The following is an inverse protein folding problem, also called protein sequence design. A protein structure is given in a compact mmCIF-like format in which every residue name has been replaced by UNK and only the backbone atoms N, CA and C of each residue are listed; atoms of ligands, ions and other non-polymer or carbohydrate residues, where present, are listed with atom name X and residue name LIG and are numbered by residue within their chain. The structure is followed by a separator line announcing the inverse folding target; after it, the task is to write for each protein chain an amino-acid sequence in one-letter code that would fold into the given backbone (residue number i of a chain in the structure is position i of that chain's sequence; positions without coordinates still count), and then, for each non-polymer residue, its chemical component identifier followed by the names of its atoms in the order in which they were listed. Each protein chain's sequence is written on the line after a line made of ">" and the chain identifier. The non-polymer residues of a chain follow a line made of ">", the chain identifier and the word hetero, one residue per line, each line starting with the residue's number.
data_IF_015973451115
#
_entry.id   IF_015973451115
#
_cell.length_a   1.000
_cell.length_b   1.000
_cell.length_c   1.000
_cell.angle_alpha   90.00
_cell.angle_beta   90.00
_cell.angle_gamma   90.00
#
_symmetry.space_group_name_H-M   'P 1'
#
loop_
_entity.id
_entity.type
_entity.pdbx_description
1 polymer ?
#
# COMPACT_ATOMS: atom_id res chain seq x y z
N UNK A 1 -15.60 -12.55 -7.76
CA UNK A 1 -15.11 -11.56 -6.83
C UNK A 1 -15.52 -12.04 -5.34
N UNK A 2 -16.53 -12.53 -5.09
CA UNK A 2 -16.66 -13.35 -3.63
C UNK A 2 -15.75 -13.81 -3.40
N UNK A 3 -15.11 -14.95 -3.71
CA UNK A 3 -13.72 -15.63 -3.59
C UNK A 3 -12.78 -14.58 -3.22
N UNK A 4 -12.48 -13.74 -3.32
CA UNK A 4 -11.54 -12.81 -3.05
C UNK A 4 -11.85 -12.27 -1.93
N UNK A 5 -13.36 -11.20 -1.81
CA UNK A 5 -13.67 -10.82 -0.47
C UNK A 5 -13.86 -11.78 0.99
N UNK A 6 -13.88 -12.71 0.36
CA UNK A 6 -14.40 -13.75 1.63
C UNK A 6 -13.56 -14.35 2.11
N UNK A 7 -12.03 -14.69 1.33
CA UNK A 7 -10.96 -14.85 1.64
C UNK A 7 -9.88 -14.13 2.62
N UNK A 8 -10.21 -12.72 2.20
CA UNK A 8 -9.83 -11.38 2.93
C UNK A 8 -10.66 -11.40 4.56
N UNK A 9 -11.96 -11.56 4.39
CA UNK A 9 -12.85 -11.12 5.20
C UNK A 9 -12.22 -12.04 6.74
N UNK A 10 -11.96 -13.51 6.45
CA UNK A 10 -11.41 -14.48 6.90
C UNK A 10 -10.19 -14.08 7.89
N UNK A 11 -9.63 -13.64 6.46
CA UNK A 11 -7.91 -13.45 7.48
C UNK A 11 -8.02 -12.06 8.31
N UNK A 12 -9.14 -11.25 8.05
CA UNK A 12 -8.81 -9.95 8.89
C UNK A 12 -9.57 -9.99 9.92
N UNK A 13 -10.70 -11.04 10.42
CA UNK A 13 -10.69 -11.12 11.03
C UNK A 13 -10.32 -11.99 12.61
N UNK A 14 -10.06 -13.10 11.47
CA UNK A 14 -8.77 -13.37 12.76
C UNK A 14 -7.49 -12.72 13.04
N UNK A 15 -7.30 -11.90 12.12
CA UNK A 15 -6.16 -10.84 13.13
C UNK A 15 -7.00 -9.97 14.13
N UNK A 16 -8.32 -9.33 13.94
CA UNK A 16 -8.53 -8.79 14.33
C UNK A 16 -9.10 -8.90 15.47
N UNK A 17 -9.23 -10.35 15.89
CA UNK A 17 -10.26 -11.35 16.89
C UNK A 17 -8.71 -11.28 17.96
N UNK A 18 -7.05 -11.70 17.20
CA UNK A 18 -6.23 -11.79 17.91
C UNK A 18 -5.50 -10.17 18.82
N UNK A 19 -5.82 -9.07 17.60
CA UNK A 19 -5.44 -7.97 18.27
C UNK A 19 -6.62 -7.63 19.71
N UNK A 20 -7.58 -8.15 19.46
CA UNK A 20 -9.03 -7.10 20.52
C UNK A 20 -8.55 -7.00 22.07
N UNK A 21 -7.27 -7.76 22.32
CA UNK A 21 -6.88 -7.41 23.80
C UNK A 21 -6.04 -5.93 24.14
N UNK A 22 -5.75 -5.77 23.00
CA UNK A 22 -4.85 -5.15 22.39
C UNK A 22 -5.86 -3.69 22.68
N UNK A 23 -6.95 -3.50 22.46
CA UNK A 23 -7.59 -2.50 22.52
C UNK A 23 -7.78 -1.83 24.02
N UNK A 24 -7.91 -2.77 24.98
CA UNK A 24 -7.99 -2.12 26.09
C UNK A 24 -6.94 -1.54 27.22
N UNK A 25 -5.25 -2.09 26.43
CA UNK A 25 -4.08 -1.72 26.99
C UNK A 25 -4.18 0.05 27.32
N UNK A 26 -3.80 0.13 27.87
CA UNK A 26 -2.86 1.71 28.39
C UNK A 26 -2.02 1.77 27.76
N UNK A 27 -2.05 2.77 26.95
CA UNK A 27 -0.71 2.82 26.07
C UNK A 27 -0.43 4.36 26.56
N UNK A 28 1.11 4.43 26.97
CA UNK A 28 1.92 5.53 26.79
C UNK A 28 2.02 6.18 25.86
N UNK A 29 1.49 7.56 25.29
CA UNK A 29 2.10 7.76 24.12
C UNK A 29 3.49 8.26 23.94
N UNK A 30 4.10 8.09 22.72
CA UNK A 30 5.22 8.60 21.90
C UNK A 30 5.48 9.92 21.72
N UNK A 31 6.71 10.19 22.21
CA UNK A 31 6.62 11.57 20.91
C UNK A 31 6.91 11.51 19.36
N UNK A 32 6.42 12.46 18.69
CA UNK A 32 6.20 12.33 17.18
C UNK A 32 7.17 11.98 16.55
N UNK A 33 8.93 12.58 17.42
CA UNK A 33 9.91 12.06 16.80
C UNK A 33 10.46 10.70 16.85
N UNK A 34 9.97 10.19 18.18
CA UNK A 34 10.10 8.66 18.34
C UNK A 34 8.91 7.78 17.65
N UNK A 35 7.94 8.18 17.21
CA UNK A 35 7.72 7.18 15.89
C UNK A 35 7.99 7.51 14.54
N UNK A 36 8.24 8.42 14.15
CA UNK A 36 8.43 9.29 12.96
C UNK A 36 9.26 9.61 12.95
N UNK A 37 10.27 9.07 11.35
CA UNK A 37 11.81 9.81 10.78
C UNK A 37 11.62 11.20 10.59
N UNK A 38 12.70 12.04 11.21
CA UNK A 38 13.08 13.37 10.77
C UNK A 38 12.58 13.82 9.00
N UNK A 39 13.03 12.78 8.37
CA UNK A 39 12.81 13.06 6.74
C UNK A 39 10.84 13.31 6.19
N UNK A 40 10.53 12.02 7.01
CA UNK A 40 8.98 12.36 6.81
C UNK A 40 8.63 13.03 7.14
N UNK A 41 8.76 13.75 8.57
CA UNK A 41 7.92 14.70 9.23
C UNK A 41 8.70 16.17 8.25
N UNK A 42 9.22 16.10 7.67
CA UNK A 42 9.71 16.92 6.99
C UNK A 42 8.93 17.24 5.52
N UNK A 43 9.11 16.21 5.19
CA UNK A 43 7.63 15.62 4.01
C UNK A 43 6.32 16.21 4.02
N UNK A 44 6.16 15.92 5.53
CA UNK A 44 4.80 16.06 5.91
C UNK A 44 4.36 17.63 5.62
N UNK A 45 5.38 18.59 6.42
CA UNK A 45 5.04 19.51 6.93
C UNK A 45 5.00 20.24 5.36
N UNK A 46 5.97 20.11 4.34
CA UNK A 46 6.23 21.01 3.03
C UNK A 46 4.75 20.07 2.11
N UNK A 47 4.41 19.17 2.35
CA UNK A 47 3.00 19.06 2.06
C UNK A 47 1.77 19.81 2.00
N UNK A 48 1.66 19.89 3.82
CA UNK A 48 0.54 20.10 3.91
C UNK A 48 0.22 21.29 4.93
N UNK A 49 1.59 22.22 5.15
CA UNK A 49 1.75 23.43 5.42
C UNK A 49 1.55 23.41 6.99
N UNK A 50 1.38 21.83 8.14
CA UNK A 50 1.56 22.09 9.31
C UNK A 50 2.20 20.40 9.71
N UNK A 51 2.51 20.18 10.89
CA UNK A 51 3.43 19.45 11.44
C UNK A 51 2.36 18.22 11.95
N UNK A 52 2.86 17.20 12.18
CA UNK A 52 1.87 16.17 12.78
C UNK A 52 1.39 16.70 14.15
N UNK A 53 1.98 17.18 14.72
CA UNK A 53 1.85 17.85 16.18
C UNK A 53 0.77 19.02 16.13
N UNK A 54 0.87 19.48 15.24
CA UNK A 54 -0.33 20.99 15.36
C UNK A 54 -1.70 19.69 14.98
N UNK A 55 -1.38 18.82 13.44
CA UNK A 55 -2.41 17.89 13.24
C UNK A 55 -3.14 17.41 14.81
N UNK A 56 -2.66 17.04 16.01
CA UNK A 56 -2.78 16.52 16.94
C UNK A 56 -3.47 17.39 18.04
N UNK A 57 -3.01 18.62 17.71
CA UNK A 57 -4.03 20.00 18.77
C UNK A 57 -4.99 20.11 17.89
N UNK A 58 -5.06 19.81 17.01
CA UNK A 58 -6.64 20.40 15.80
C UNK A 58 -7.47 18.83 16.19
N UNK A 59 -7.16 17.57 16.60
CA UNK A 59 -7.80 16.92 17.05
C UNK A 59 -8.21 17.22 18.66
N UNK A 60 -7.60 17.68 19.43
CA UNK A 60 -7.86 17.87 20.88
C UNK A 60 -8.68 18.81 20.65
N UNK A 61 -8.32 19.55 19.97
CA UNK A 61 -9.66 21.04 19.65
C UNK A 61 -11.03 20.75 19.26
N UNK A 62 -11.25 19.84 18.51
CA UNK A 62 -12.23 19.56 17.93
C UNK A 62 -12.70 18.35 18.64
N UNK A 63 -11.89 17.41 19.49
CA UNK A 63 -12.78 16.16 20.13
C UNK A 63 -13.21 17.26 21.64
N UNK A 64 -12.43 18.60 22.01
CA UNK A 64 -12.52 19.28 23.26
C UNK A 64 -14.55 19.52 22.85
N UNK A 65 -14.11 20.50 21.73
CA UNK A 65 -15.83 21.20 21.00
C UNK A 65 -16.32 20.02 21.35
N UNK A 66 -15.92 18.90 20.55
CA UNK A 66 -17.40 18.00 20.98
C UNK A 66 -17.92 16.89 22.23
N UNK A 67 -16.86 17.43 23.27
CA UNK A 67 -17.54 17.17 24.68
C UNK A 67 -18.12 18.20 25.01
N UNK A 68 -17.82 19.01 25.05
CA UNK A 68 -18.19 20.67 25.60
C UNK A 68 -20.09 20.90 24.95
N UNK A 69 -19.82 20.32 23.95
CA UNK A 69 -21.43 20.61 22.96
C UNK A 69 -22.25 19.60 23.43
N UNK A 70 -21.58 18.25 24.10
CA UNK A 70 -22.02 16.75 24.49
C UNK A 70 -22.64 16.25 23.34
N UNK A 71 -22.35 16.09 22.45
CA UNK A 71 -22.45 15.49 21.01
C UNK A 71 -21.20 15.12 19.84
N UNK A 72 -21.36 14.20 19.48
CA UNK A 72 -20.70 13.29 18.34
C UNK A 72 -20.61 13.76 17.13
N UNK A 73 -21.56 14.63 16.55
CA UNK A 73 -21.39 15.65 15.62
C UNK A 73 -22.06 16.89 15.72
N UNK A 74 -20.77 17.67 15.49
CA UNK A 74 -20.60 19.38 15.86
C UNK A 74 -20.58 19.79 14.35
N UNK A 75 -21.93 20.68 14.62
CA UNK A 75 -21.68 21.93 13.62
C UNK A 75 -20.95 23.18 14.51
N UNK A 76 -19.55 24.02 13.65
CA UNK A 76 -19.41 25.25 14.13
C UNK A 76 -18.94 26.00 12.86
N UNK A 77 -19.02 26.68 13.19
CA UNK A 77 -18.13 28.08 12.18
C UNK A 77 -16.80 28.25 11.86
N UNK A 78 -16.57 28.19 10.78
CA UNK A 78 -15.17 28.74 10.55
C UNK A 78 -14.15 29.91 10.98
N UNK A 79 -14.80 30.93 11.52
CA UNK A 79 -14.11 31.82 12.21
C UNK A 79 -14.29 31.55 13.99
N UNK A 80 -15.01 30.59 14.14
CA UNK A 80 -15.09 29.73 15.50
C UNK A 80 -13.94 28.45 15.61
N UNK A 81 -13.88 28.02 14.95
CA UNK A 81 -12.77 26.86 14.68
C UNK A 81 -11.12 27.56 14.44
N UNK A 82 -11.39 28.88 13.82
CA UNK A 82 -10.28 29.41 13.67
C UNK A 82 -9.55 30.31 15.55
N UNK A 83 -10.77 30.41 15.80
CA UNK A 83 -10.13 31.28 17.15
C UNK A 83 -10.13 30.47 18.07
N UNK A 84 -10.22 28.92 17.90
CA UNK A 84 -10.16 27.68 19.35
C UNK A 84 -8.55 27.28 18.72
N UNK A 85 -8.80 27.16 17.42
CA UNK A 85 -7.06 26.74 16.60
C UNK A 85 -5.77 27.59 17.22
N UNK A 86 -6.15 28.86 17.12
CA UNK A 86 -5.23 30.10 18.03
C UNK A 86 -4.86 29.82 19.09
N UNK A 87 -6.06 29.75 20.03
CA UNK A 87 -6.29 29.70 21.31
C UNK A 87 -5.42 28.62 21.90
N UNK A 88 -5.38 27.70 21.03
CA UNK A 88 -4.63 26.53 20.76
C UNK A 88 -2.79 26.29 20.67
N UNK A 89 -2.14 27.47 20.47
CA UNK A 89 -1.79 27.81 19.94
C UNK A 89 -0.77 27.39 18.24
N UNK A 90 -2.02 27.59 17.40
CA UNK A 90 -1.51 27.40 16.31
C UNK A 90 -1.60 28.82 15.27
N UNK A 91 -0.51 29.00 14.82
CA UNK A 91 -0.48 30.31 14.18
C UNK A 91 -1.33 30.60 12.98
N UNK A 92 -1.73 31.94 12.67
CA UNK A 92 -2.94 32.03 12.24
C UNK A 92 -2.61 31.19 10.14
N UNK A 93 -1.68 31.37 10.30
CA UNK A 93 -1.16 31.00 8.65
C UNK A 93 -1.08 29.74 8.54
N UNK A 94 -0.73 28.37 9.43
CA UNK A 94 -1.05 27.19 9.75
C UNK A 94 -2.64 26.97 9.84
N UNK A 95 -3.39 27.70 10.61
CA UNK A 95 -4.88 27.50 10.75
C UNK A 95 -5.45 27.23 8.70
N UNK A 96 -5.20 28.77 8.52
CA UNK A 96 -5.58 28.41 6.65
C UNK A 96 -5.06 27.22 5.82
N UNK A 97 -3.81 26.83 6.57
CA UNK A 97 -3.66 25.52 5.62
C UNK A 97 -4.15 24.52 6.06
N UNK A 98 -4.68 23.95 7.66
CA UNK A 98 -5.06 22.90 8.12
C UNK A 98 -6.40 23.09 7.47
N UNK A 99 -7.32 24.62 7.60
CA UNK A 99 -8.71 24.66 7.04
C UNK A 99 -8.41 24.00 5.34
N UNK A 100 -7.71 24.50 4.26
CA UNK A 100 -7.50 23.99 2.72
C UNK A 100 -7.35 22.44 2.68
N UNK A 101 -6.51 22.23 3.80
CA UNK A 101 -5.99 21.09 3.64
C UNK A 101 -7.26 19.91 4.04
N UNK A 102 -7.58 20.17 5.27
CA UNK A 102 -8.90 19.17 5.69
C UNK A 102 -10.04 19.34 5.41
N UNK A 103 -9.99 20.22 5.21
CA UNK A 103 -12.00 20.60 4.88
C UNK A 103 -12.40 20.05 3.35
N UNK A 104 -13.58 19.74 3.12
CA UNK A 104 -13.93 19.13 2.30
C UNK A 104 -15.38 20.56 1.73
N UNK A 105 -15.17 21.38 0.76
CA UNK A 105 -16.26 21.94 0.29
C UNK A 105 -17.26 21.06 -0.27
N UNK A 106 -18.84 22.05 -0.23
CA UNK A 106 -19.73 21.95 -1.34
C UNK A 106 -19.61 21.98 -2.47
N UNK A 107 -20.21 21.39 -3.31
CA UNK A 107 -19.48 21.06 -4.88
C UNK A 107 -21.24 21.37 -5.53
N UNK A 108 -21.27 22.15 -6.64
CA UNK A 108 -23.23 22.05 -7.19
C UNK A 108 -23.72 20.93 -7.66
N UNK A 109 -22.00 20.00 -8.54
CA UNK A 109 -22.00 19.02 -8.83
C UNK A 109 -21.23 18.18 -8.58
N UNK A 110 -21.48 16.99 -8.36
CA UNK A 110 -20.00 15.97 -8.23
C UNK A 110 -19.44 15.63 -9.30
N UNK A 111 -20.03 15.59 -10.70
CA UNK A 111 -18.96 15.72 -11.87
C UNK A 111 -18.32 16.61 -12.21
N UNK A 112 -18.20 17.83 -11.56
CA UNK A 112 -17.52 19.28 -11.73
C UNK A 112 -16.52 18.69 -11.14
N UNK A 113 -15.20 18.93 -11.83
CA UNK A 113 -14.07 18.25 -10.91
C UNK A 113 -13.25 20.43 -10.39
N UNK A 114 -13.52 20.07 -8.88
CA UNK A 114 -12.58 22.11 -9.04
C UNK A 114 -11.40 22.33 -9.36
N UNK A 115 -10.90 23.38 -9.49
CA UNK A 115 -9.59 23.52 -10.27
C UNK A 115 -8.12 23.10 -9.55
N UNK A 116 -7.58 22.46 -9.84
CA UNK A 116 -6.25 21.89 -9.28
C UNK A 116 -6.40 20.65 -8.77
N UNK A 117 -7.60 19.97 -9.15
CA UNK A 117 -7.81 18.61 -8.79
C UNK A 117 -8.12 17.62 -10.33
N UNK A 118 -8.51 16.29 -10.39
CA UNK A 118 -7.94 15.43 -11.45
C UNK A 118 -9.56 14.67 -11.74
N UNK A 119 -9.83 14.48 -12.63
CA UNK A 119 -11.09 13.33 -12.39
C UNK A 119 -10.91 12.22 -11.55
N UNK A 120 -10.14 11.97 -11.09
CA UNK A 120 -9.71 10.80 -10.48
C UNK A 120 -9.77 10.71 -9.26
N UNK A 121 -9.97 12.57 -8.67
CA UNK A 121 -10.04 12.82 -7.35
C UNK A 121 -11.15 13.05 -6.79
N UNK A 122 -12.34 12.55 -7.88
CA UNK A 122 -13.83 12.56 -7.84
C UNK A 122 -14.32 11.20 -7.92
N UNK A 123 -13.83 10.70 -8.84
CA UNK A 123 -14.26 9.19 -9.10
C UNK A 123 -14.90 8.17 -8.03
N UNK A 124 -15.93 7.99 -7.86
CA UNK A 124 -16.30 7.58 -6.58
C UNK A 124 -15.95 5.76 -6.75
N UNK A 125 -15.47 5.40 -7.33
CA UNK A 125 -14.71 4.08 -7.33
C UNK A 125 -13.47 4.44 -7.37
N UNK A 126 -12.71 4.90 -6.94
CA UNK A 126 -11.10 5.34 -6.66
C UNK A 126 -11.42 5.26 -5.08
N UNK A 127 -10.61 4.81 -4.74
CA UNK A 127 -9.89 4.78 -2.92
C UNK A 127 -8.73 5.63 -3.17
N UNK A 128 -8.28 6.41 -2.37
CA UNK A 128 -7.56 7.36 -2.47
C UNK A 128 -7.76 8.19 -3.18
N UNK A 129 -8.55 9.08 -2.94
CA UNK A 129 -9.54 10.19 -3.38
C UNK A 129 -8.50 11.65 -2.70
N UNK A 130 -8.07 12.32 -3.49
CA UNK A 130 -7.93 13.69 -2.85
C UNK A 130 -9.12 14.80 -2.84
N UNK A 131 -10.22 14.35 -3.59
CA UNK A 131 -11.93 14.70 -2.64
C UNK A 131 -12.66 13.71 -1.62
N UNK A 132 -12.44 13.15 -0.41
CA UNK A 132 -12.54 12.22 0.05
C UNK A 132 -12.96 12.97 1.76
N UNK A 133 -13.52 11.77 2.30
CA UNK A 133 -13.73 11.80 3.52
C UNK A 133 -12.72 11.47 4.34
N UNK A 134 -11.09 11.66 3.27
CA UNK A 134 -10.36 12.23 3.90
C UNK A 134 -9.99 13.29 4.70
N UNK A 135 -10.52 14.11 4.18
CA UNK A 135 -10.99 15.61 4.32
C UNK A 135 -12.22 15.47 5.39
N UNK A 136 -11.99 15.53 6.51
CA UNK A 136 -12.88 14.85 8.04
C UNK A 136 -13.69 16.25 8.16
N UNK A 137 -13.38 17.87 7.97
CA UNK A 137 -14.21 18.40 7.97
C UNK A 137 -15.34 19.38 6.82
N UNK A 138 -16.80 18.69 7.01
CA UNK A 138 -17.21 19.16 5.84
C UNK A 138 -17.58 20.18 6.09
N UNK A 139 -17.53 21.17 5.08
CA UNK A 139 -17.75 22.28 4.81
C UNK A 139 -19.54 22.68 4.00
N UNK A 140 -20.36 23.11 4.60
CA UNK A 140 -21.92 23.26 4.17
C UNK A 140 -21.72 24.19 2.77
N UNK A 141 -20.60 25.24 2.40
CA UNK A 141 -20.46 26.27 1.91
C UNK A 141 -19.34 25.78 0.65
N UNK A 142 -20.07 26.14 -1.06
CA UNK A 142 -18.89 26.24 -1.76
C UNK A 142 -17.28 26.74 -1.84
N UNK A 143 -17.06 27.66 -0.66
CA UNK A 143 -16.07 28.17 0.07
C UNK A 143 -15.78 28.20 1.24
N UNK A 144 -14.28 28.71 2.05
CA UNK A 144 -14.25 28.54 3.22
C UNK A 144 -14.24 29.96 3.63
N UNK A 145 -15.38 30.46 4.25
CA UNK A 145 -15.22 31.80 4.44
C UNK A 145 -15.89 31.96 6.29
N UNK A 146 -15.18 33.47 6.93
CA UNK A 146 -15.67 32.76 8.43
C UNK A 146 -16.48 32.47 8.77
N UNK A 147 -17.90 32.95 8.49
CA UNK A 147 -19.48 32.57 8.61
C UNK A 147 -20.09 31.05 8.23
N UNK A 148 -19.09 30.65 7.37
CA UNK A 148 -19.17 28.85 6.65
C UNK A 148 -19.67 28.02 7.65
N UNK A 149 -20.48 27.56 7.37
CA UNK A 149 -20.82 26.42 8.64
C UNK A 149 -19.53 24.85 8.43
N UNK A 150 -19.45 24.49 9.59
CA UNK A 150 -18.22 23.11 9.34
C UNK A 150 -19.00 22.54 9.96
N UNK A 151 -19.42 20.88 9.09
CA UNK A 151 -19.59 19.73 9.95
C UNK A 151 -18.88 18.56 10.38
N UNK A 152 -19.04 18.24 11.43
CA UNK A 152 -17.57 16.89 11.42
C UNK A 152 -17.99 15.98 12.77
N UNK A 153 -17.68 14.90 12.70
CA UNK A 153 -17.75 13.86 13.41
C UNK A 153 -16.28 13.53 14.75
N UNK A 154 -16.24 13.70 15.78
CA UNK A 154 -15.14 13.71 16.95
C UNK A 154 -14.45 11.94 16.09
N UNK A 155 -15.19 11.24 16.72
CA UNK A 155 -14.61 10.00 15.98
C UNK A 155 -13.76 9.57 14.86
N UNK A 156 -14.50 9.91 13.46
CA UNK A 156 -14.09 10.17 12.56
C UNK A 156 -13.06 10.96 11.78
N UNK A 157 -13.07 12.19 12.83
CA UNK A 157 -11.37 12.87 12.88
C UNK A 157 -10.36 12.12 12.79
N UNK A 158 -10.54 11.41 14.27
CA UNK A 158 -9.98 10.38 14.81
C UNK A 158 -9.01 9.64 13.76
N UNK A 159 -9.98 8.75 12.92
CA UNK A 159 -9.55 7.50 12.47
C UNK A 159 -9.23 8.39 10.84
N UNK A 160 -9.90 9.49 10.57
CA UNK A 160 -9.60 10.43 9.34
C UNK A 160 -7.97 10.25 9.50
N UNK A 161 -7.46 11.40 10.87
CA UNK A 161 -6.12 11.49 10.64
C UNK A 161 -5.03 10.60 10.81
N UNK A 162 -5.35 9.52 11.61
CA UNK A 162 -4.72 8.10 12.26
C UNK A 162 -4.43 7.86 10.68
N UNK A 163 -5.45 7.29 9.96
CA UNK A 163 -5.12 6.62 8.31
C UNK A 163 -4.44 7.58 7.31
N UNK A 164 -4.64 8.98 7.42
CA UNK A 164 -3.84 10.14 7.04
C UNK A 164 -2.78 9.50 6.97
N UNK A 165 -1.73 9.65 8.23
CA UNK A 165 -0.83 9.81 8.69
C UNK A 165 -0.01 8.73 8.40
N UNK A 166 -0.97 7.37 9.14
CA UNK A 166 -0.07 6.12 9.00
C UNK A 166 0.18 5.59 7.57
N UNK A 167 -0.68 6.11 6.78
CA UNK A 167 -0.69 5.99 4.78
C UNK A 167 0.14 6.25 4.56
N UNK A 168 0.22 7.92 4.63
CA UNK A 168 1.36 8.53 3.38
C UNK A 168 2.62 7.94 4.29
N UNK A 169 3.25 7.86 5.65
CA UNK A 169 4.37 7.37 6.43
C UNK A 169 4.94 5.72 5.75
N UNK A 170 3.71 4.88 5.82
CA UNK A 170 4.03 3.46 5.13
C UNK A 170 3.91 3.49 3.61
N UNK A 171 3.66 4.47 2.71
CA UNK A 171 3.11 4.60 1.24
C UNK A 171 2.25 3.59 0.82
N UNK A 172 1.18 3.63 1.65
CA UNK A 172 -0.31 2.93 1.26
C UNK A 172 -0.98 4.00 0.48
N UNK A 173 -0.55 5.49 0.29
CA UNK A 173 -1.29 6.33 -0.27
C UNK A 173 -0.27 6.22 -1.66
N UNK A 174 -1.00 6.84 -2.93
CA UNK A 174 -0.27 6.57 -4.37
C UNK A 174 0.17 7.73 -4.25
N UNK A 175 1.43 8.40 -5.10
CA UNK A 175 2.48 9.36 -4.95
C UNK A 175 1.36 10.50 -5.77
N UNK A 176 0.42 10.09 -6.51
CA UNK A 176 -0.42 11.05 -7.14
C UNK A 176 -1.26 12.08 -6.01
N UNK A 177 -1.94 11.23 -4.87
CA UNK A 177 -2.11 12.12 -3.85
C UNK A 177 -1.69 13.17 -3.25
N UNK A 178 -0.22 13.76 -3.50
CA UNK A 178 0.93 14.04 -3.15
C UNK A 178 1.36 15.51 -3.90
N UNK A 179 1.48 16.73 -3.76
CA UNK A 179 1.89 17.97 -4.49
C UNK A 179 2.95 18.07 -4.14
N UNK A 180 3.73 17.97 -3.34
CA UNK A 180 4.98 18.08 -2.92
C UNK A 180 5.79 17.28 -3.88
N UNK A 181 6.97 17.54 -4.11
CA UNK A 181 7.76 16.58 -4.85
C UNK A 181 9.08 15.77 -3.88
N UNK A 182 9.18 16.46 -2.42
CA UNK A 182 9.58 15.74 -1.58
C UNK A 182 8.79 14.79 -1.25
N UNK A 183 7.25 14.59 -1.00
CA UNK A 183 6.61 13.72 -0.37
C UNK A 183 6.27 12.48 -1.45
N UNK A 184 6.29 12.44 -2.86
CA UNK A 184 5.74 11.80 -3.95
C UNK A 184 7.43 11.26 -3.96
N UNK A 185 8.43 11.67 -3.65
CA UNK A 185 9.88 11.21 -3.55
C UNK A 185 9.81 10.14 -2.45
N UNK A 186 9.21 10.34 -1.21
CA UNK A 186 9.18 10.06 0.31
C UNK A 186 8.52 8.45 -0.37
N UNK A 187 7.24 8.27 -0.75
CA UNK A 187 6.35 7.05 -1.04
C UNK A 187 7.51 6.14 -1.74
N UNK A 188 7.97 6.90 -3.48
CA UNK A 188 8.39 6.24 -4.12
C UNK A 188 10.00 5.23 -3.00
N UNK A 189 10.38 5.91 -2.41
CA UNK A 189 11.28 5.48 -1.16
C UNK A 189 10.81 4.25 0.10
N UNK A 190 9.91 4.57 0.39
CA UNK A 190 9.11 3.24 1.33
C UNK A 190 8.56 2.66 0.31
N UNK A 191 8.13 2.49 -0.82
CA UNK A 191 7.48 1.54 -1.43
C UNK A 191 8.62 0.61 -2.09
N UNK A 192 10.13 1.28 -2.28
CA UNK A 192 11.27 0.79 -2.88
C UNK A 192 11.86 -0.55 -1.76
N UNK A 193 11.69 0.41 -0.39
CA UNK A 193 12.33 -0.28 0.81
C UNK A 193 11.41 -1.79 0.91
N UNK A 194 9.54 -1.45 0.60
CA UNK A 194 8.82 -2.22 1.44
C UNK A 194 9.22 -3.64 0.24
N UNK A 195 9.02 -3.35 -1.28
CA UNK A 195 9.88 -4.47 -1.48
C UNK A 195 11.16 -5.27 -1.66
N UNK A 196 12.12 -4.73 -1.13
CA UNK A 196 13.56 -5.63 -1.32
C UNK A 196 12.79 -5.92 0.53
N UNK A 197 12.45 -5.32 1.60
CA UNK A 197 12.13 -6.14 2.53
C UNK A 197 11.31 -7.09 2.61
N UNK A 198 10.02 -7.27 1.67
CA UNK A 198 8.93 -8.19 1.34
C UNK A 198 10.20 -9.43 0.55
N UNK A 199 10.86 -9.30 -0.73
CA UNK A 199 12.01 -10.47 -1.54
C UNK A 199 12.74 -10.84 -0.29
N UNK A 200 12.96 -9.92 1.02
CA UNK A 200 14.21 -10.74 1.96
C UNK A 200 13.31 -11.89 2.89
N UNK A 201 11.65 -11.20 3.07
CA UNK A 201 10.73 -12.16 3.55
C UNK A 201 10.91 -13.00 3.10
N UNK A 202 10.21 -13.65 2.09
CA UNK A 202 10.26 -14.54 1.04
C UNK A 202 11.36 -15.56 1.22
N UNK A 203 12.93 -14.94 0.89
CA UNK A 203 13.79 -15.57 0.88
C UNK A 203 14.16 -16.02 2.28
N UNK A 204 14.03 -15.41 3.23
CA UNK A 204 13.88 -16.34 4.53
C UNK A 204 12.11 -17.31 4.67
N UNK A 205 11.59 -16.97 4.20
CA UNK A 205 10.82 -18.15 4.54
C UNK A 205 10.88 -19.25 3.99
N UNK A 206 11.40 -19.36 2.64
CA UNK A 206 11.79 -20.52 1.95
C UNK A 206 13.19 -21.09 2.27
N UNK A 207 13.77 -20.58 3.06
CA UNK A 207 15.28 -21.26 3.90
C UNK A 207 14.45 -21.77 5.11
N UNK A 208 13.53 -21.20 6.00
CA UNK A 208 13.20 -22.08 6.89
C UNK A 208 12.54 -23.49 6.69
N UNK A 209 12.36 -23.65 5.20
CA UNK A 209 11.75 -24.67 4.62
C UNK A 209 12.18 -25.79 4.36
N UNK A 210 13.70 -25.41 4.36
CA UNK A 210 14.91 -26.33 3.75
C UNK A 210 15.16 -25.91 2.59
N UNK A 211 14.93 -24.96 1.68
CA UNK A 211 15.46 -24.48 0.21
C UNK A 211 16.42 -23.72 0.28
N UNK A 212 17.53 -23.48 -0.44
CA UNK A 212 18.42 -22.42 -0.84
C UNK A 212 17.75 -21.44 -1.56
N UNK A 213 17.59 -20.70 -1.36
CA UNK A 213 17.16 -19.24 -1.75
C UNK A 213 17.94 -17.67 -1.46
N UNK A 214 17.92 -16.89 -2.83
CA UNK A 214 18.37 -16.19 -3.05
C UNK A 214 17.76 -14.77 -3.43
N UNK A 215 17.73 -13.34 -2.48
CA UNK A 215 16.38 -12.60 -2.80
C UNK A 215 17.90 -11.50 -4.12
N UNK A 216 17.23 -10.67 -4.65
CA UNK A 216 17.33 -9.76 -5.66
C UNK A 216 18.44 -10.29 -6.74
N UNK A 217 18.25 -11.11 -7.31
CA UNK A 217 19.47 -12.44 -7.86
C UNK A 217 19.80 -11.32 -9.40
N UNK A 218 21.05 -10.42 -9.63
CA UNK A 218 20.98 -9.99 -10.84
C UNK A 218 21.27 -10.49 -11.98
N UNK A 219 20.75 -10.37 -13.41
CA UNK A 219 20.63 -11.21 -14.10
C UNK A 219 22.06 -11.69 -14.39
N UNK A 220 22.69 -10.29 -14.87
CA UNK A 220 24.09 -10.41 -14.70
C UNK A 220 24.83 -11.36 -13.96
N UNK A 221 24.32 -11.50 -13.03
CA UNK A 221 25.01 -12.69 -12.62
C UNK A 221 24.79 -14.29 -13.06
N UNK A 222 24.11 -14.25 -14.01
CA UNK A 222 23.60 -15.01 -14.77
C UNK A 222 24.64 -14.60 -16.24
N UNK A 223 24.64 -13.84 -16.30
CA UNK A 223 25.54 -13.93 -17.94
C UNK A 223 24.81 -12.91 -18.89
N UNK A 224 23.77 -11.85 -18.40
CA UNK A 224 23.08 -11.34 -19.39
C UNK A 224 22.76 -9.95 -18.47
N UNK A 225 22.70 -8.99 -19.61
CA UNK A 225 23.11 -7.22 -19.15
C UNK A 225 21.79 -6.86 -18.97
N UNK A 226 21.11 -5.74 -18.75
CA UNK A 226 19.63 -5.23 -19.16
C UNK A 226 18.45 -5.88 -18.62
N UNK A 227 18.52 -6.60 -18.15
CA UNK A 227 17.24 -7.67 -17.76
C UNK A 227 16.99 -6.73 -16.09
N UNK A 228 17.53 -6.64 -15.72
CA UNK A 228 17.14 -6.71 -13.95
C UNK A 228 17.52 -7.61 -13.00
N UNK A 229 16.73 -8.02 -12.51
CA UNK A 229 17.15 -9.01 -11.06
C UNK A 229 15.92 -9.80 -10.86
N UNK A 230 15.88 -11.28 -10.62
CA UNK A 230 15.02 -11.97 -9.74
C UNK A 230 14.76 -11.82 -9.15
N UNK A 231 13.51 -11.16 -8.33
CA UNK A 231 12.96 -11.02 -6.98
C UNK A 231 13.54 -11.81 -5.59
N UNK A 232 13.20 -13.00 -5.86
CA UNK A 232 13.58 -14.00 -5.21
C UNK A 232 14.45 -15.70 -6.40
N UNK A 233 15.31 -16.07 -6.10
CA UNK A 233 15.62 -17.31 -6.74
C UNK A 233 15.42 -18.74 -5.89
N UNK A 234 15.00 -19.80 -5.63
CA UNK A 234 14.89 -20.70 -4.93
C UNK A 234 15.27 -21.89 -5.26
N UNK A 235 15.91 -23.00 -4.64
CA UNK A 235 16.12 -24.32 -4.97
C UNK A 235 16.05 -25.61 -4.29
N UNK A 236 15.88 -26.67 -4.61
CA UNK A 236 16.30 -27.69 -3.42
C UNK A 236 17.09 -28.56 -4.34
N UNK A 237 17.95 -29.18 -4.23
CA UNK A 237 18.58 -30.06 -4.81
C UNK A 237 18.52 -31.69 -4.56
N UNK A 238 17.74 -32.22 -3.26
CA UNK A 238 17.05 -33.41 -3.13
C UNK A 238 16.05 -33.58 -4.60
N UNK A 239 15.53 -32.56 -5.13
CA UNK A 239 14.32 -32.56 -6.09
C UNK A 239 14.70 -32.21 -7.61
N UNK A 240 16.28 -31.98 -7.82
CA UNK A 240 16.70 -30.63 -8.83
C UNK A 240 15.15 -29.44 -9.42
N UNK A 241 14.86 -29.13 -8.45
CA UNK A 241 14.26 -27.98 -8.57
C UNK A 241 14.13 -26.35 -8.23
N UNK A 242 14.13 -25.71 -9.15
CA UNK A 242 14.35 -24.35 -9.24
C UNK A 242 13.10 -23.38 -9.40
N UNK A 243 12.78 -22.24 -8.38
CA UNK A 243 11.90 -21.37 -8.66
C UNK A 243 12.26 -20.19 -8.89
N UNK A 244 11.92 -19.34 -9.97
CA UNK A 244 11.94 -18.07 -10.66
C UNK A 244 11.02 -17.41 -10.11
N UNK A 245 11.26 -16.43 -8.60
CA UNK A 245 9.90 -15.85 -7.90
C UNK A 245 9.57 -14.42 -8.13
N UNK A 246 8.70 -14.14 -9.03
CA UNK A 246 7.88 -12.38 -8.27
C UNK A 246 7.70 -12.56 -7.39
N UNK A 247 7.96 -11.56 -6.30
CA UNK A 247 7.53 -10.92 -5.45
C UNK A 247 6.41 -9.56 -5.37
N UNK A 248 5.56 -9.21 -5.17
CA UNK A 248 4.89 -8.10 -5.14
C UNK A 248 4.58 -8.08 -3.86
N UNK A 249 4.53 -6.56 -3.24
CA UNK A 249 3.97 -5.68 -1.97
C UNK A 249 3.05 -4.66 -2.56
N UNK A 250 2.11 -5.47 -2.74
CA UNK A 250 0.69 -5.18 -3.18
C UNK A 250 -0.23 -4.35 -2.30
N UNK A 251 -1.18 -3.49 -2.44
CA UNK A 251 -1.89 -2.60 -2.05
C UNK A 251 -3.08 -3.81 -2.05
N UNK A 252 -3.91 -3.23 -0.93
CA UNK A 252 -5.52 -3.90 -0.99
C UNK A 252 -6.50 -2.94 -2.41
N UNK A 253 -6.59 -3.96 -3.17
CA UNK A 253 -8.26 -3.10 -3.72
C UNK A 253 -9.47 -3.56 -2.92
N UNK A 254 -9.69 -2.94 -2.88
CA UNK A 254 -11.32 -2.00 -1.86
C UNK A 254 -12.56 -2.39 -2.81
N UNK A 255 -11.93 -1.36 -4.13
CA UNK A 255 -12.87 -1.31 -5.19
C UNK A 255 -13.21 -1.99 -6.31
N UNK A 256 -14.40 -2.17 -7.39
CA UNK A 256 -14.17 -3.14 -8.41
C UNK A 256 -13.15 -1.72 -9.32
N UNK A 257 -12.91 -0.76 -9.22
CA UNK A 257 -12.37 0.05 -10.13
C UNK A 257 -10.82 -0.33 -9.88
N UNK A 258 -10.31 -0.45 -8.37
CA UNK A 258 -9.06 -1.08 -8.15
C UNK A 258 -8.63 -2.20 -8.23
N UNK A 259 -9.43 -3.06 -8.28
CA UNK A 259 -9.30 -4.67 -8.88
C UNK A 259 -9.08 -4.38 -10.50
N UNK A 260 -9.87 -3.83 -11.10
CA UNK A 260 -9.87 -3.92 -12.82
C UNK A 260 -8.22 -2.97 -12.99
N UNK A 261 -7.74 -2.14 -12.20
CA UNK A 261 -6.73 -1.47 -11.96
C UNK A 261 -5.25 -2.57 -11.97
N UNK A 262 -5.76 -3.51 -10.77
CA UNK A 262 -4.38 -4.22 -10.75
C UNK A 262 -4.50 -5.27 -11.77
N UNK A 263 -5.76 -5.72 -11.59
CA UNK A 263 -5.22 -6.43 -13.14
C UNK A 263 -5.28 -5.92 -14.36
N UNK A 264 -5.32 -4.99 -14.69
CA UNK A 264 -4.42 -4.76 -15.92
C UNK A 264 -3.02 -4.35 -16.01
N UNK A 265 -2.55 -4.15 -14.92
CA UNK A 265 -0.65 -4.14 -14.19
C UNK A 265 -0.06 -5.52 -14.66
N UNK A 266 -1.24 -6.68 -14.54
CA UNK A 266 -0.77 -8.05 -14.52
C UNK A 266 -0.53 -8.73 -15.99
N UNK A 267 -1.10 -8.47 -16.74
CA UNK A 267 -1.40 -8.96 -18.38
C UNK A 267 -0.76 -8.84 -19.19
N UNK A 268 0.83 -8.79 -18.48
CA UNK A 268 1.81 -9.08 -19.27
C UNK A 268 2.34 -8.65 -20.32
N UNK A 269 1.65 -6.94 -20.61
CA UNK A 269 1.63 -6.08 -21.95
C UNK A 269 3.59 -5.54 -21.36
N UNK A 270 3.54 -5.04 -22.72
CA UNK A 270 5.16 -4.17 -22.40
C UNK A 270 5.47 -3.06 -21.16
N UNK A 271 6.19 -3.51 -20.40
CA UNK A 271 5.91 -1.96 -19.04
C UNK A 271 5.11 -2.10 -17.93
N UNK A 272 4.38 -3.74 -18.52
CA UNK A 272 3.40 -3.79 -16.84
C UNK A 272 4.49 -4.22 -15.75
N UNK A 273 3.69 -4.83 -14.77
CA UNK A 273 4.36 -5.02 -13.12
C UNK A 273 5.09 -6.83 -13.56
N UNK A 274 4.24 -7.51 -14.80
CA UNK A 274 4.97 -8.50 -15.18
C UNK A 274 5.38 -8.88 -16.23
N UNK A 275 5.43 -7.46 -17.24
CA UNK A 275 6.62 -7.81 -18.26
C UNK A 275 8.06 -8.76 -18.29
N UNK A 276 8.46 -7.78 -17.03
CA UNK A 276 10.06 -8.10 -16.51
C UNK A 276 9.80 -9.77 -16.41
N UNK A 277 9.76 -9.99 -15.66
CA UNK A 277 9.00 -11.25 -15.12
C UNK A 277 9.26 -12.29 -16.39
N UNK A 278 7.99 -12.33 -17.22
CA UNK A 278 8.07 -13.05 -18.28
C UNK A 278 8.85 -13.19 -19.07
N UNK A 279 9.64 -12.16 -19.27
CA UNK A 279 11.28 -11.86 -20.17
C UNK A 279 12.11 -12.71 -19.87
N UNK A 280 12.59 -12.67 -18.16
CA UNK A 280 13.57 -13.48 -17.60
C UNK A 280 13.09 -14.53 -17.46
N UNK A 281 11.70 -15.00 -17.58
CA UNK A 281 11.20 -16.42 -17.61
C UNK A 281 11.51 -17.08 -18.94
N UNK A 282 11.36 -16.67 -20.27
CA UNK A 282 11.89 -16.79 -21.58
C UNK A 282 13.35 -17.02 -21.29
N UNK A 283 13.91 -16.29 -21.21
CA UNK A 283 15.52 -16.03 -21.23
C UNK A 283 16.47 -17.34 -20.55
N UNK A 284 15.73 -17.36 -18.77
CA UNK A 284 15.89 -18.87 -18.17
C UNK A 284 15.98 -20.59 -18.53
N UNK A 285 14.48 -20.11 -19.51
CA UNK A 285 14.26 -21.33 -20.02
C UNK A 285 15.09 -21.73 -21.09
N UNK A 286 15.57 -20.35 -22.08
CA UNK A 286 16.29 -20.92 -23.25
C UNK A 286 17.68 -20.77 -22.64
N UNK A 287 18.24 -20.74 -21.27
CA UNK A 287 19.69 -20.57 -21.08
C UNK A 287 19.44 -21.68 -19.40
N UNK A 288 18.56 -22.76 -19.75
CA UNK A 288 18.43 -23.66 -18.44
C UNK A 288 19.76 -23.72 -18.01
N UNK A 289 20.87 -24.24 -18.82
CA UNK A 289 22.11 -24.51 -18.73
C UNK A 289 23.40 -23.84 -17.96
N UNK A 290 23.29 -22.41 -17.65
CA UNK A 290 23.28 -21.43 -16.73
C UNK A 290 23.08 -21.88 -15.01
N UNK A 291 21.84 -21.64 -15.38
CA UNK A 291 21.47 -22.18 -13.49
C UNK A 291 21.76 -23.90 -13.36
N UNK A 292 21.83 -24.52 -14.34
CA UNK A 292 22.10 -25.59 -13.86
C UNK A 292 23.52 -26.06 -13.11
N UNK A 293 24.43 -25.10 -14.19
CA UNK A 293 25.84 -25.07 -13.56
C UNK A 293 26.10 -24.00 -11.96
N UNK A 294 24.91 -23.15 -12.31
CA UNK A 294 25.67 -22.42 -10.84
C UNK A 294 24.87 -22.43 -9.79
N UNK A 295 23.83 -23.37 -9.76
CA UNK A 295 23.61 -23.88 -8.85
C UNK A 295 23.65 -25.04 -8.34
N UNK A 296 24.61 -26.14 -9.54
CA UNK A 296 24.82 -27.60 -9.37
C UNK A 296 23.90 -28.64 -9.48
N UNK A 297 23.06 -28.28 -10.39
CA UNK A 297 21.74 -29.26 -10.91
C UNK A 297 21.83 -30.49 -11.21
N UNK A 298 21.37 -31.24 -11.41
CA UNK A 298 20.98 -32.70 -12.34
C UNK A 298 20.19 -32.19 -13.62
N UNK A 299 20.82 -33.13 -14.80
CA UNK A 299 20.19 -32.65 -16.20
C UNK A 299 19.00 -32.07 -16.02
N UNK A 300 18.25 -33.31 -15.57
CA UNK A 300 16.45 -33.30 -15.23
C UNK A 300 15.91 -32.53 -14.52
N UNK A 301 16.29 -31.12 -13.71
CA UNK A 301 15.61 -30.09 -13.25
C UNK A 301 14.46 -29.51 -13.66
N UNK A 302 13.57 -29.60 -13.14
CA UNK A 302 12.65 -28.65 -13.23
C UNK A 302 12.01 -27.08 -12.72
N UNK A 303 12.00 -26.42 -13.45
CA UNK A 303 11.71 -24.98 -13.41
C UNK A 303 10.68 -24.75 -12.88
N UNK A 304 10.23 -23.57 -11.85
CA UNK A 304 9.06 -23.22 -11.71
C UNK A 304 8.68 -21.73 -11.68
N UNK A 305 7.87 -20.98 -11.92
CA UNK A 305 7.74 -19.58 -11.55
C UNK A 305 6.55 -19.46 -11.05
N UNK A 306 6.99 -18.72 -9.79
CA UNK A 306 5.58 -17.98 -8.77
C UNK A 306 5.40 -16.83 -9.05
N UNK A 307 4.19 -16.22 -8.27
CA UNK A 307 4.00 -14.95 -8.30
C UNK A 307 3.41 -14.66 -6.51
N UNK A 308 4.33 -14.45 -5.97
CA UNK A 308 4.31 -13.93 -4.48
C UNK A 308 3.83 -13.17 -3.79
N UNK A 309 2.62 -12.47 -2.89
CA UNK A 309 2.47 -11.45 -2.79
C UNK A 309 2.07 -11.50 -1.64
N UNK A 310 1.89 -10.06 -0.44
CA UNK A 310 2.09 -9.66 0.67
C UNK A 310 0.27 -10.23 1.41
N UNK A 311 -0.69 -10.33 0.76
CA UNK A 311 -1.38 -10.56 0.66
C UNK A 311 -2.09 -11.24 -0.46
N UNK A 312 -3.47 -12.03 -0.24
CA UNK A 312 -4.48 -12.12 -0.89
C UNK A 312 -5.03 -11.63 -1.97
N UNK A 313 -4.63 -11.26 -3.07
CA UNK A 313 -4.86 -10.45 -4.33
C UNK A 313 -5.88 -10.98 -5.22
N UNK A 314 -5.90 -10.13 -6.20
CA UNK A 314 -7.27 -10.18 -7.02
C UNK A 314 -6.66 -11.06 -8.34
N UNK A 315 -5.75 -10.90 -8.57
CA UNK A 315 -4.94 -11.92 -9.05
C UNK A 315 -4.90 -13.32 -10.06
N UNK A 316 -5.27 -14.02 -7.82
CA UNK A 316 -5.10 -15.39 -7.70
C UNK A 316 -6.65 -15.67 -8.31
N UNK A 317 -7.32 -14.87 -8.88
CA UNK A 317 -9.20 -15.07 -8.88
C UNK A 317 -9.35 -15.25 -9.87
N UNK A 318 -8.74 -14.93 -10.92
CA UNK A 318 -9.04 -14.39 -12.38
C UNK A 318 -8.53 -15.69 -13.49
N UNK A 319 -9.06 -15.63 -14.76
CA UNK A 319 -8.37 -16.70 -15.64
C UNK A 319 -7.69 -15.56 -16.76
N UNK A 320 -7.34 -16.30 -17.70
CA UNK A 320 -6.69 -15.34 -19.13
C UNK A 320 -5.84 -14.49 -18.79
N UNK A 321 -4.91 -14.79 -17.23
CA UNK A 321 -3.87 -13.79 -17.51
C UNK A 321 -2.46 -14.82 -17.73
N UNK A 322 -1.20 -14.00 -17.99
CA UNK A 322 -0.11 -14.74 -18.79
C UNK A 322 0.17 -15.85 -17.41
N UNK A 323 0.32 -15.89 -16.40
CA UNK A 323 0.27 -16.53 -15.72
C UNK A 323 -0.78 -17.13 -15.03
N UNK A 324 -0.48 -18.31 -14.69
CA UNK A 324 -2.09 -19.15 -13.97
C UNK A 324 -2.42 -18.78 -12.75
N UNK A 325 -3.55 -18.63 -11.88
CA UNK A 325 -3.78 -18.61 -10.57
C UNK A 325 -3.20 -19.12 -9.71
N UNK A 326 -3.01 -20.25 -9.45
CA UNK A 326 -2.25 -21.43 -9.27
C UNK A 326 -0.77 -20.98 -8.39
N UNK A 327 -0.28 -20.25 -9.53
CA UNK A 327 1.01 -19.71 -9.20
C UNK A 327 1.14 -18.28 -8.31
N UNK A 328 -0.33 -17.79 -7.83
CA UNK A 328 -0.38 -16.40 -7.17
C UNK A 328 -0.55 -17.47 -5.75
N UNK A 329 0.62 -17.03 -4.84
CA UNK A 329 0.27 -17.21 -3.86
C UNK A 329 1.15 -15.67 -2.62
N UNK A 330 -0.39 -16.13 -1.71
CA UNK A 330 -0.22 -14.82 -0.76
C UNK A 330 1.21 -15.84 0.12
N UNK A 331 2.14 -14.95 0.61
CA UNK A 331 3.21 -15.42 1.59
C UNK A 331 2.98 -16.04 2.69
N UNK A 332 1.76 -15.72 3.36
CA UNK A 332 1.38 -16.86 4.31
C UNK A 332 0.71 -18.16 4.18
N UNK A 333 1.24 -18.26 2.28
CA UNK A 333 0.58 -19.90 1.85
C UNK A 333 1.94 -20.48 1.43
N UNK A 334 2.60 -20.08 1.59
CA UNK A 334 4.38 -20.46 1.01
C UNK A 334 4.66 -21.60 2.02
N UNK A 335 4.61 -22.19 3.05
CA UNK A 335 4.94 -23.13 3.47
C UNK A 335 4.08 -24.08 2.81
N UNK A 336 2.39 -23.95 2.60
CA UNK A 336 1.63 -25.08 2.40
C UNK A 336 1.93 -25.29 0.45
N UNK A 337 2.29 -24.18 -0.18
CA UNK A 337 2.67 -24.31 -1.39
C UNK A 337 3.59 -25.15 -1.42
N UNK A 338 4.51 -24.81 -0.81
CA UNK A 338 6.26 -25.96 -1.12
C UNK A 338 6.01 -27.24 0.01
N UNK A 339 4.76 -27.58 0.68
CA UNK A 339 4.40 -29.07 0.65
C UNK A 339 3.67 -29.32 0.22
N UNK A 340 3.30 -29.17 -0.86
CA UNK A 340 2.12 -29.64 -1.53
C UNK A 340 2.78 -30.28 -2.83
N UNK A 341 2.04 -31.33 -3.75
CA UNK A 341 2.61 -32.10 -4.62
C UNK A 341 1.44 -32.21 -5.54
N UNK A 342 1.49 -32.04 -6.92
CA UNK A 342 3.00 -31.44 -7.36
C UNK A 342 3.23 -29.78 -7.27
N UNK A 343 4.67 -29.50 -7.43
CA UNK A 343 4.39 -28.04 -7.04
C UNK A 343 3.66 -27.03 -7.94
N UNK A 344 3.13 -25.90 -7.92
CA UNK A 344 2.67 -25.04 -8.73
C UNK A 344 3.49 -24.60 -9.60
N UNK A 345 3.14 -24.20 -10.97
CA UNK A 345 3.86 -23.17 -11.87
C UNK A 345 4.90 -23.90 -12.32
N UNK A 346 4.84 -25.31 -12.78
CA UNK A 346 5.79 -25.88 -13.59
C UNK A 346 6.31 -25.10 -14.95
N UNK A 347 7.60 -24.58 -15.29
CA UNK A 347 7.69 -24.28 -16.80
C UNK A 347 8.71 -25.38 -17.41
N UNK A 348 8.09 -26.15 -18.72
CA UNK A 348 8.96 -27.28 -19.14
C UNK A 348 10.24 -26.29 -19.19
N UNK A 349 11.29 -26.62 -18.92
CA UNK A 349 12.53 -26.99 -19.99
C UNK A 349 12.94 -27.27 -21.08
N UNK A 350 12.40 -27.36 -22.33
CA UNK A 350 12.85 -27.89 -23.37
C UNK A 350 14.31 -28.79 -23.27
N UNK A 351 14.05 -30.23 -23.22
CA UNK A 351 15.33 -30.59 -22.98
C UNK A 351 16.28 -30.69 -24.24
#
# INVERSE_FOLDING_TARGET
>A
MAPYQQGRFQAHFKKSAADYANLFAEHKGKAVGEVFEGDFLQCWKEEFGFTIEQLLLVEDVLVKKARDVRDRIVTITVAELWTSLEAAGIESSAVDQILQSLALVSRASWESVPAGFHLRDIEPWKFGRRLSLLRPLLCLHDEIHPGAEIIYAAGFVHSAFGFTVSSAYGGLLHEQMFRSARMRKWIGTVNNRNGHDFNETVRTILESLGFGAKAAVQMTELGVEGMGDIDVLAWTKPRDTVFAIECKHLRFARTVGEVGEQLRRFRGQPGDDLDAHLRRIAWLTQNAEVLKRRLNLRDKFRMHQLLITNAVVPIGFVEGLPIPSDTVIPVDRIPAAMGSRPFPGEIFAES
#
